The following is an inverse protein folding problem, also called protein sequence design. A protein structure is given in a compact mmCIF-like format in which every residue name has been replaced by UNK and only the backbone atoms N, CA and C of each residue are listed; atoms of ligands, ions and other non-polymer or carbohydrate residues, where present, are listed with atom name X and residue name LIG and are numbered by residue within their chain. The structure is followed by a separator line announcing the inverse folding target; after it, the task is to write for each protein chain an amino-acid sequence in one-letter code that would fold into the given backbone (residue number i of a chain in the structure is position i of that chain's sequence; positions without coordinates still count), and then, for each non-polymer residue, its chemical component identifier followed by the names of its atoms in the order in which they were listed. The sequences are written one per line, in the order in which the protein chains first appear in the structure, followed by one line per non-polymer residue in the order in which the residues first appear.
data_IF_463145094744
#
_entry.id   IF_463145094744
#
_cell.length_a   1.000
_cell.length_b   1.000
_cell.length_c   1.000
_cell.angle_alpha   90.00
_cell.angle_beta   90.00
_cell.angle_gamma   90.00
#
_symmetry.space_group_name_H-M   'P 1'
#
loop_
_entity.id
_entity.type
_entity.pdbx_description
1 polymer ?
#
# COMPACT_ATOMS: atom_id res chain seq x y z
N UNK A 1 -59.81 11.70 1.78
CA UNK A 1 -58.35 12.71 2.51
C UNK A 1 -57.69 11.97 2.51
N UNK A 2 -57.29 10.93 3.13
CA UNK A 2 -56.39 9.82 3.96
C UNK A 2 -55.53 9.03 3.25
N UNK A 3 -56.62 8.27 2.70
CA UNK A 3 -56.26 7.13 1.08
C UNK A 3 -55.37 7.84 -0.09
N UNK A 4 -55.81 9.17 -0.34
CA UNK A 4 -55.03 9.65 -1.54
C UNK A 4 -53.43 10.14 -1.68
N UNK A 5 -53.70 10.73 0.24
CA UNK A 5 -52.25 11.35 0.84
C UNK A 5 -51.21 9.42 0.65
N UNK A 6 -51.92 8.71 1.27
CA UNK A 6 -51.18 6.98 1.05
C UNK A 6 -50.38 7.07 -0.21
N UNK A 7 -51.53 6.77 -1.16
CA UNK A 7 -51.60 6.06 -2.87
C UNK A 7 -50.33 6.92 -3.08
N UNK A 8 -50.40 8.25 -3.21
CA UNK A 8 -48.73 9.18 -3.45
C UNK A 8 -48.12 9.00 -2.76
N UNK A 9 -47.86 9.05 -1.59
CA UNK A 9 -46.80 8.60 -1.25
C UNK A 9 -45.95 7.69 -1.57
N UNK A 10 -46.74 6.41 -1.37
CA UNK A 10 -46.86 4.83 -2.30
C UNK A 10 -46.12 5.62 -3.57
N UNK A 11 -46.29 5.94 -4.44
CA UNK A 11 -46.07 6.12 -6.20
C UNK A 11 -45.13 7.18 -5.64
N UNK A 12 -44.41 8.21 -5.30
CA UNK A 12 -43.45 8.82 -4.64
C UNK A 12 -42.50 7.84 -4.61
N UNK A 13 -42.41 6.80 -3.51
CA UNK A 13 -41.63 6.18 -2.88
C UNK A 13 -41.17 4.80 -3.97
N UNK A 14 -41.92 4.50 -4.88
CA UNK A 14 -41.87 3.59 -5.95
C UNK A 14 -40.92 4.27 -7.44
N UNK A 15 -41.48 5.47 -7.73
CA UNK A 15 -40.71 5.95 -8.48
C UNK A 15 -39.33 6.68 -7.80
N UNK A 16 -39.32 6.51 -6.64
CA UNK A 16 -37.58 6.83 -6.55
C UNK A 16 -37.01 6.06 -6.14
N UNK A 17 -37.76 5.11 -5.70
CA UNK A 17 -36.44 3.50 -6.15
C UNK A 17 -36.28 2.82 -6.90
N UNK A 18 -37.50 3.81 -8.10
CA UNK A 18 -36.73 2.73 -9.59
C UNK A 18 -35.90 3.97 -10.47
N UNK A 19 -35.86 5.40 -9.75
CA UNK A 19 -35.04 6.38 -10.28
C UNK A 19 -33.67 6.28 -9.50
N UNK A 20 -33.31 5.76 -8.29
CA UNK A 20 -32.46 5.09 -7.66
C UNK A 20 -32.09 4.12 -8.52
N UNK A 21 -32.47 2.82 -8.66
CA UNK A 21 -32.43 1.56 -9.16
C UNK A 21 -31.62 2.27 -10.74
N UNK A 22 -32.03 2.90 -11.46
CA UNK A 22 -31.38 3.45 -12.85
C UNK A 22 -30.08 3.87 -12.58
N UNK A 23 -30.19 5.13 -11.88
CA UNK A 23 -29.10 5.48 -11.38
C UNK A 23 -27.85 4.68 -10.80
N UNK A 24 -28.04 4.05 -10.24
CA UNK A 24 -27.37 3.27 -9.58
C UNK A 24 -26.64 1.92 -10.67
N UNK A 25 -27.33 1.55 -12.00
CA UNK A 25 -27.36 0.98 -12.86
C UNK A 25 -26.35 1.69 -13.97
N UNK A 26 -26.69 3.21 -14.07
CA UNK A 26 -25.32 3.64 -14.74
C UNK A 26 -24.10 4.25 -14.32
N UNK A 27 -23.71 3.87 -12.89
CA UNK A 27 -22.61 4.36 -12.07
C UNK A 27 -21.43 3.67 -12.64
N UNK A 28 -21.18 2.11 -12.85
CA UNK A 28 -20.23 1.32 -13.69
C UNK A 28 -19.92 1.73 -15.02
N UNK A 29 -20.59 2.55 -16.21
CA UNK A 29 -20.20 2.50 -17.26
C UNK A 29 -19.73 4.08 -16.86
N UNK A 30 -20.49 5.04 -16.03
CA UNK A 30 -20.02 6.29 -15.82
C UNK A 30 -18.49 6.34 -15.41
N UNK A 31 -18.19 5.00 -14.13
CA UNK A 31 -16.67 5.24 -14.26
C UNK A 31 -16.01 4.48 -15.28
N UNK A 32 -16.07 3.90 -15.71
CA UNK A 32 -15.46 3.12 -17.11
C UNK A 32 -15.30 4.72 -17.97
N UNK A 33 -16.25 5.57 -18.33
CA UNK A 33 -16.03 6.44 -19.09
C UNK A 33 -15.13 7.29 -18.35
N UNK A 34 -15.27 7.68 -17.18
CA UNK A 34 -14.13 8.93 -16.24
C UNK A 34 -12.48 8.12 -16.41
N UNK A 35 -12.57 7.04 -15.82
CA UNK A 35 -11.10 6.10 -16.57
C UNK A 35 -10.53 6.02 -18.11
N UNK A 36 -10.92 5.99 -19.03
CA UNK A 36 -11.02 5.81 -19.97
C UNK A 36 -10.28 7.79 -20.46
N UNK A 37 -11.35 8.60 -19.57
CA UNK A 37 -11.32 10.03 -19.82
C UNK A 37 -9.60 10.39 -19.60
N UNK A 38 -9.90 9.77 -18.14
CA UNK A 38 -8.48 10.07 -17.09
C UNK A 38 -7.00 9.85 -17.78
N UNK A 39 -6.77 8.30 -18.35
CA UNK A 39 -5.89 7.37 -19.12
C UNK A 39 -5.55 8.25 -20.65
N UNK A 40 -6.66 9.21 -21.26
CA UNK A 40 -6.55 9.83 -22.32
C UNK A 40 -5.25 11.66 -21.67
N UNK A 41 -5.63 11.45 -20.73
CA UNK A 41 -4.72 13.05 -20.04
C UNK A 41 -3.36 12.66 -19.59
N UNK A 42 -3.08 11.18 -19.53
CA UNK A 42 -1.90 10.73 -18.96
C UNK A 42 -0.68 10.56 -20.34
N UNK A 43 0.52 11.06 -20.18
CA UNK A 43 1.65 11.23 -21.20
C UNK A 43 1.57 9.96 -22.32
N UNK A 44 1.98 9.90 -23.26
CA UNK A 44 1.71 8.63 -24.17
C UNK A 44 2.39 7.33 -23.79
N UNK A 45 3.49 8.08 -23.23
CA UNK A 45 4.75 6.42 -22.84
C UNK A 45 3.86 5.68 -21.64
N UNK A 46 3.25 6.44 -20.77
CA UNK A 46 2.77 5.64 -19.52
C UNK A 46 1.45 5.22 -19.71
N UNK A 47 0.57 5.71 -20.47
CA UNK A 47 -0.77 5.37 -20.96
C UNK A 47 -1.20 3.93 -21.11
N UNK A 48 -0.45 3.16 -21.95
CA UNK A 48 -0.91 1.89 -21.85
C UNK A 48 -0.52 1.21 -20.80
N UNK A 49 0.13 1.50 -19.91
CA UNK A 49 0.60 0.76 -18.35
C UNK A 49 -1.05 0.73 -17.78
N UNK A 50 -0.84 2.18 -17.78
CA UNK A 50 -2.60 2.25 -16.64
C UNK A 50 -3.80 2.27 -17.46
N UNK A 51 -4.21 1.96 -18.69
CA UNK A 51 -4.95 1.28 -19.34
C UNK A 51 -5.58 -0.05 -18.71
N UNK A 52 -4.79 -0.90 -18.87
CA UNK A 52 -5.04 -2.42 -18.50
C UNK A 52 -5.39 -2.48 -16.83
N UNK A 53 -4.35 -2.14 -15.63
CA UNK A 53 -4.34 -1.42 -14.70
C UNK A 53 -5.82 -1.28 -14.17
N UNK A 54 -6.05 0.06 -14.51
CA UNK A 54 -7.14 0.54 -14.04
C UNK A 54 -8.49 -0.05 -14.33
N UNK A 55 -8.66 -0.45 -15.44
CA UNK A 55 -10.03 -1.36 -15.60
C UNK A 55 -10.16 -2.78 -14.91
N UNK A 56 -8.57 -3.52 -14.48
CA UNK A 56 -9.05 -4.56 -14.04
C UNK A 56 -9.22 -4.62 -12.62
N UNK A 57 -8.55 -3.32 -11.90
CA UNK A 57 -9.18 -2.87 -10.62
C UNK A 57 -10.81 -2.51 -10.59
N UNK A 58 -11.14 -1.50 -11.57
CA UNK A 58 -12.26 -1.08 -11.82
C UNK A 58 -13.38 -2.53 -11.41
N UNK A 59 -12.83 -3.46 -11.63
CA UNK A 59 -13.87 -4.94 -12.36
C UNK A 59 -14.22 -5.78 -10.67
N UNK A 60 -13.10 -5.34 -10.19
CA UNK A 60 -12.66 -6.18 -8.58
C UNK A 60 -13.40 -5.46 -7.68
N UNK A 61 -13.93 -3.91 -8.23
CA UNK A 61 -14.40 -3.00 -6.92
C UNK A 61 -15.74 -3.35 -6.75
N UNK A 62 -16.42 -3.58 -5.73
CA UNK A 62 -17.86 -3.91 -5.21
C UNK A 62 -18.65 -2.47 -5.81
N UNK A 63 -19.96 -2.43 -6.06
CA UNK A 63 -20.62 -1.83 -5.81
C UNK A 63 -20.29 -0.36 -7.10
N UNK A 64 -21.91 0.28 -7.65
CA UNK A 64 -21.25 1.20 -8.72
C UNK A 64 -20.63 2.58 -7.76
N UNK A 65 -21.01 2.91 -6.97
CA UNK A 65 -20.39 4.14 -5.94
C UNK A 65 -18.97 4.01 -5.70
N UNK A 66 -18.58 2.88 -4.86
CA UNK A 66 -17.30 2.38 -4.96
C UNK A 66 -16.35 3.01 -5.99
N UNK A 67 -16.52 2.02 -7.31
CA UNK A 67 -16.54 2.16 -8.77
C UNK A 67 -16.27 3.66 -8.92
N UNK A 68 -17.41 4.58 -8.84
CA UNK A 68 -17.47 6.19 -9.11
C UNK A 68 -15.86 6.69 -8.27
N UNK A 69 -16.09 6.61 -7.20
CA UNK A 69 -15.30 7.07 -6.22
C UNK A 69 -13.84 6.97 -6.74
N UNK A 70 -13.64 5.53 -6.96
CA UNK A 70 -12.34 5.14 -7.46
C UNK A 70 -11.92 6.13 -8.26
N UNK A 71 -12.51 5.87 -10.17
CA UNK A 71 -12.58 6.28 -11.05
C UNK A 71 -12.62 8.10 -10.61
N UNK A 72 -13.11 8.51 -9.91
CA UNK A 72 -13.00 10.33 -9.71
C UNK A 72 -11.74 10.48 -9.25
N UNK A 73 -10.49 9.69 -8.17
CA UNK A 73 -9.72 9.56 -7.68
C UNK A 73 -8.89 9.59 -8.94
N UNK A 74 -8.70 8.63 -10.09
CA UNK A 74 -7.48 8.15 -10.83
C UNK A 74 -7.72 9.36 -11.47
N UNK A 75 -8.93 10.49 -11.97
CA UNK A 75 -9.12 10.71 -12.52
C UNK A 75 -8.34 12.44 -12.46
N UNK A 76 -8.16 12.93 -11.14
CA UNK A 76 -7.69 13.66 -10.30
C UNK A 76 -6.31 13.56 -10.55
N UNK A 77 -5.62 12.11 -10.27
CA UNK A 77 -4.00 11.48 -10.07
C UNK A 77 -4.01 12.15 -12.08
N UNK A 78 -4.71 11.21 -12.72
CA UNK A 78 -4.09 11.91 -13.95
C UNK A 78 -4.01 12.91 -14.40
N UNK A 79 -4.79 14.38 -14.29
CA UNK A 79 -4.85 15.42 -14.09
C UNK A 79 -3.55 16.45 -14.02
N UNK A 80 -2.83 15.86 -12.58
CA UNK A 80 -1.85 16.02 -12.19
C UNK A 80 -0.55 16.11 -12.67
N UNK A 81 -0.38 14.29 -12.77
CA UNK A 81 0.55 13.89 -13.99
C UNK A 81 0.88 14.75 -14.90
N UNK A 82 0.02 15.15 -15.62
CA UNK A 82 -0.23 15.82 -17.34
C UNK A 82 0.20 17.44 -16.44
N UNK A 83 -0.11 17.79 -15.30
CA UNK A 83 0.21 19.14 -14.86
C UNK A 83 1.71 19.22 -14.48
N UNK A 84 2.21 18.19 -13.80
CA UNK A 84 3.87 18.17 -13.37
C UNK A 84 4.98 17.81 -14.14
N UNK A 85 4.70 18.48 -15.24
CA UNK A 85 5.96 18.58 -16.20
C UNK A 85 7.32 19.28 -15.77
N UNK A 86 7.25 19.71 -14.21
CA UNK A 86 8.26 20.03 -13.64
C UNK A 86 9.72 19.44 -12.76
N UNK A 87 8.95 17.99 -12.83
CA UNK A 87 9.97 16.91 -12.26
C UNK A 87 11.11 16.84 -13.23
N UNK A 88 12.13 17.39 -12.55
CA UNK A 88 13.91 17.26 -12.95
C UNK A 88 14.22 15.62 -13.03
N UNK A 89 14.21 14.92 -14.77
CA UNK A 89 14.34 14.05 -14.49
C UNK A 89 16.41 13.58 -14.31
N UNK A 90 16.45 12.74 -13.57
CA UNK A 90 18.37 12.72 -12.77
C UNK A 90 18.63 12.35 -14.26
N UNK A 91 19.95 12.42 -14.24
CA UNK A 91 20.78 12.28 -15.21
C UNK A 91 21.07 10.37 -14.77
N UNK A 92 21.05 9.82 -16.56
CA UNK A 92 21.17 8.59 -16.59
C UNK A 92 22.03 7.76 -15.68
N UNK A 93 23.42 8.58 -15.76
CA UNK A 93 24.57 8.16 -14.75
C UNK A 93 23.98 8.19 -13.17
N UNK A 94 23.20 8.93 -12.43
CA UNK A 94 22.97 9.00 -11.21
C UNK A 94 22.34 8.02 -10.94
N UNK A 95 20.82 7.77 -12.18
CA UNK A 95 20.08 6.48 -11.66
C UNK A 95 20.96 5.17 -11.72
N UNK A 96 22.48 5.33 -12.63
CA UNK A 96 23.02 3.74 -12.98
C UNK A 96 23.97 4.11 -11.56
N UNK A 97 24.33 4.71 -11.27
CA UNK A 97 25.27 4.72 -9.79
C UNK A 97 23.98 4.35 -8.33
N UNK A 98 23.24 5.25 -8.70
CA UNK A 98 22.07 4.47 -7.94
C UNK A 98 22.03 2.61 -7.58
N UNK A 99 21.44 2.85 -8.78
CA UNK A 99 21.14 0.79 -9.31
C UNK A 99 22.38 0.24 -8.43
N UNK A 100 23.25 0.38 -9.15
CA UNK A 100 25.40 -0.15 -8.32
C UNK A 100 24.95 -0.20 -6.72
N UNK A 101 24.88 0.79 -6.27
CA UNK A 101 24.68 1.45 -4.73
C UNK A 101 23.54 0.71 -4.32
N UNK A 102 22.38 -0.16 -4.78
CA UNK A 102 21.54 -0.50 -4.20
C UNK A 102 21.55 -1.77 -4.42
N UNK A 103 22.32 -2.47 -4.96
CA UNK A 103 22.51 -3.50 -5.69
C UNK A 103 24.17 -4.28 -4.75
N UNK A 104 25.01 -4.02 -5.20
CA UNK A 104 26.10 -3.80 -3.99
C UNK A 104 25.38 -3.76 -2.20
N UNK A 105 25.12 -3.22 -1.91
CA UNK A 105 24.41 -2.74 -0.46
C UNK A 105 23.68 -3.93 -0.30
N UNK A 106 22.61 -4.35 -1.29
CA UNK A 106 21.61 -5.27 -0.56
C UNK A 106 22.22 -6.78 -0.99
N UNK A 107 23.09 -7.26 -1.75
CA UNK A 107 23.94 -8.06 -1.97
C UNK A 107 25.03 -8.26 -0.48
N UNK A 108 25.77 -7.32 -0.12
CA UNK A 108 26.19 -7.56 0.60
C UNK A 108 25.31 -7.50 2.12
N UNK A 109 24.67 -6.74 1.95
CA UNK A 109 23.26 -7.80 3.12
C UNK A 109 23.01 -8.48 3.47
N UNK A 110 22.44 -8.88 2.33
CA UNK A 110 21.76 -10.42 2.29
C UNK A 110 23.08 -11.89 2.92
N UNK A 111 24.19 -11.41 2.35
CA UNK A 111 24.96 -12.47 2.65
C UNK A 111 25.82 -12.22 4.37
N UNK A 112 25.75 -11.10 4.49
CA UNK A 112 25.98 -10.66 6.02
C UNK A 112 25.28 -11.45 6.95
N UNK A 113 23.80 -11.12 6.46
CA UNK A 113 22.67 -11.24 7.51
C UNK A 113 21.95 -12.79 6.98
N UNK A 114 22.30 -13.30 6.35
CA UNK A 114 21.98 -14.95 5.79
C UNK A 114 22.00 -15.93 7.14
N UNK A 115 23.14 -15.99 7.86
CA UNK A 115 22.83 -17.11 9.07
C UNK A 115 21.32 -16.46 10.00
N UNK A 116 21.57 -15.38 10.30
CA UNK A 116 20.02 -14.41 11.10
C UNK A 116 18.56 -14.69 10.07
N UNK A 117 18.58 -14.70 8.84
CA UNK A 117 17.81 -15.20 7.46
C UNK A 117 17.69 -16.25 7.63
N UNK A 118 18.26 -17.54 7.70
CA UNK A 118 18.04 -18.75 8.03
C UNK A 118 17.30 -18.98 9.60
N UNK A 119 18.01 -18.55 10.62
CA UNK A 119 17.43 -18.42 11.61
C UNK A 119 16.06 -18.15 12.10
N UNK A 120 15.93 -17.15 11.51
CA UNK A 120 14.53 -16.35 11.51
C UNK A 120 13.61 -17.48 10.89
N UNK A 121 13.70 -17.95 9.92
CA UNK A 121 13.09 -18.70 9.00
C UNK A 121 12.80 -19.78 9.65
N UNK A 122 13.84 -20.61 10.65
CA UNK A 122 13.51 -21.88 11.23
C UNK A 122 12.49 -21.65 12.39
N UNK A 123 12.63 -20.14 13.00
CA UNK A 123 11.69 -19.73 14.37
C UNK A 123 10.23 -19.64 14.09
N UNK A 124 10.15 -18.93 12.84
CA UNK A 124 8.74 -18.71 11.87
C UNK A 124 8.48 -20.16 12.46
N UNK A 125 8.91 -21.22 11.65
CA UNK A 125 8.21 -22.53 11.21
C UNK A 125 8.06 -23.32 12.63
N UNK A 126 8.35 -22.89 13.22
CA UNK A 126 8.34 -24.21 14.84
C UNK A 126 7.21 -22.84 15.33
N UNK A 127 7.13 -21.83 15.41
CA UNK A 127 6.39 -20.80 15.89
C UNK A 127 4.84 -21.02 15.77
N UNK A 128 4.63 -21.33 14.44
CA UNK A 128 3.36 -21.93 13.61
C UNK A 128 3.68 -22.80 12.41
N UNK A 129 2.72 -23.46 12.03
CA UNK A 129 2.36 -24.14 11.15
C UNK A 129 2.46 -23.28 9.67
N UNK A 130 2.99 -23.56 8.47
CA UNK A 130 2.50 -22.73 7.14
C UNK A 130 3.93 -21.89 6.17
N UNK A 131 3.58 -21.42 5.33
CA UNK A 131 4.80 -20.55 4.86
C UNK A 131 5.41 -19.73 5.62
N UNK A 132 7.08 -19.66 5.02
CA UNK A 132 7.90 -18.85 5.87
C UNK A 132 7.78 -17.25 5.76
N UNK A 133 7.28 -17.34 4.20
CA UNK A 133 7.42 -15.62 3.52
C UNK A 133 5.60 -15.57 3.20
N UNK A 134 5.60 -13.89 4.04
CA UNK A 134 4.23 -13.75 3.53
C UNK A 134 4.44 -12.69 2.12
N UNK A 135 3.57 -12.42 1.11
CA UNK A 135 4.12 -11.74 0.04
C UNK A 135 2.10 -10.65 -0.21
N UNK A 136 2.51 -9.43 -0.95
CA UNK A 136 1.57 -8.64 -0.88
C UNK A 136 1.69 -7.95 -2.35
N UNK A 137 0.83 -7.52 -2.96
CA UNK A 137 0.92 -6.58 -3.81
C UNK A 137 0.86 -5.27 -3.75
N UNK A 138 1.43 -4.20 -4.09
CA UNK A 138 1.78 -2.90 -3.78
C UNK A 138 2.07 -1.94 -4.98
N UNK A 139 1.99 -0.67 -4.73
CA UNK A 139 2.47 0.01 -5.76
C UNK A 139 4.14 0.49 -6.38
N UNK A 140 4.26 -0.05 -7.37
CA UNK A 140 5.80 0.49 -7.47
C UNK A 140 5.59 1.56 -8.19
N UNK A 141 7.32 1.92 -8.88
CA UNK A 141 7.40 3.03 -10.04
C UNK A 141 6.58 3.06 -10.86
N UNK A 142 5.96 4.11 -11.45
CA UNK A 142 5.33 3.92 -12.23
C UNK A 142 3.95 3.80 -12.45
N UNK A 143 3.63 3.59 -11.25
CA UNK A 143 1.79 2.96 -10.88
C UNK A 143 1.99 1.69 -11.17
N UNK A 144 3.16 0.81 -11.65
CA UNK A 144 2.63 -0.53 -11.65
C UNK A 144 2.96 -1.45 -10.47
N UNK A 145 1.80 -2.32 -10.21
CA UNK A 145 2.33 -3.49 -9.27
C UNK A 145 3.25 -4.65 -9.19
N UNK A 146 3.53 -4.32 -8.00
CA UNK A 146 4.87 -5.74 -7.60
C UNK A 146 4.51 -5.94 -6.58
N UNK A 147 4.89 -7.29 -6.20
CA UNK A 147 4.58 -8.22 -5.02
C UNK A 147 5.99 -7.75 -4.14
N UNK A 148 5.72 -7.24 -2.94
CA UNK A 148 6.38 -7.33 -1.67
C UNK A 148 6.27 -9.02 -1.15
N UNK A 149 7.68 -8.92 -0.41
CA UNK A 149 8.00 -10.20 0.34
C UNK A 149 8.45 -9.58 2.04
N UNK A 150 7.61 -10.41 3.15
CA UNK A 150 7.98 -10.00 4.45
C UNK A 150 8.38 -11.79 4.98
N UNK A 151 8.77 -11.54 5.94
CA UNK A 151 8.46 -13.08 6.95
C UNK A 151 7.25 -12.84 7.58
N UNK A 152 6.44 -13.75 7.79
CA UNK A 152 5.17 -14.20 8.26
C UNK A 152 5.52 -13.59 9.59
N UNK A 153 4.42 -13.08 9.65
CA UNK A 153 4.43 -12.39 11.66
C UNK A 153 3.02 -13.20 12.31
N UNK A 154 2.14 -13.92 11.42
CA UNK A 154 0.50 -13.78 11.73
C UNK A 154 0.36 -15.47 11.18
N UNK A 155 -0.27 -15.68 12.39
CA UNK A 155 -0.38 -17.40 12.49
C UNK A 155 -1.79 -17.53 10.97
N UNK A 156 -1.94 -18.79 10.26
CA UNK A 156 -2.47 -18.94 8.80
C UNK A 156 -3.85 -19.72 9.55
N UNK A 157 -3.77 -20.08 10.66
CA UNK A 157 -5.03 -20.90 11.46
C UNK A 157 -6.05 -19.64 12.36
N UNK A 158 -7.06 -19.80 11.69
CA UNK A 158 -8.16 -18.84 11.93
C UNK A 158 -8.65 -19.33 13.22
N UNK A 159 -8.36 -20.61 13.66
CA UNK A 159 -8.53 -21.32 15.02
C UNK A 159 -7.74 -20.90 16.17
N UNK A 160 -6.37 -20.86 16.26
CA UNK A 160 -5.57 -20.35 17.13
C UNK A 160 -5.44 -19.33 17.52
N UNK A 161 -5.91 -17.94 16.16
CA UNK A 161 -6.60 -16.40 16.62
C UNK A 161 -7.42 -16.59 17.57
N UNK A 162 -8.40 -17.43 17.01
CA UNK A 162 -9.66 -17.21 17.81
C UNK A 162 -9.68 -17.53 19.04
N UNK A 163 -9.18 -19.06 19.20
CA UNK A 163 -8.58 -19.27 20.80
C UNK A 163 -7.97 -17.76 21.34
N UNK A 164 -6.98 -17.62 21.23
CA UNK A 164 -5.98 -16.47 21.63
C UNK A 164 -6.88 -15.25 22.06
N UNK A 165 -7.78 -15.14 21.27
CA UNK A 165 -9.22 -13.77 21.44
C UNK A 165 -9.99 -14.04 22.49
N UNK A 166 -10.06 -15.57 22.40
CA UNK A 166 -11.20 -16.11 23.62
C UNK A 166 -10.63 -16.20 24.96
N UNK A 167 -9.45 -16.28 25.16
CA UNK A 167 -8.83 -16.84 26.32
C UNK A 167 -8.67 -15.19 26.93
N UNK A 168 -8.40 -14.05 25.97
CA UNK A 168 -7.97 -12.58 26.46
C UNK A 168 -9.10 -12.04 26.66
N UNK A 169 -10.58 -12.51 25.84
CA UNK A 169 -11.54 -11.45 25.94
C UNK A 169 -12.52 -12.11 27.27
N UNK A 170 -13.37 -11.15 28.05
CA UNK A 170 -14.08 -11.24 29.08
C UNK A 170 -15.04 -11.79 28.81
N UNK A 171 -16.33 -13.21 28.60
CA UNK A 171 -17.58 -13.61 28.31
C UNK A 171 -18.40 -12.44 27.80
N UNK A 172 -18.60 -11.55 27.92
CA UNK A 172 -19.48 -10.58 27.74
C UNK A 172 -19.37 -9.59 26.07
N UNK A 173 -17.70 -10.10 25.96
CA UNK A 173 -17.21 -9.91 23.99
C UNK A 173 -17.16 -10.65 23.50
N UNK A 174 -17.81 -12.22 24.12
CA UNK A 174 -17.48 -12.81 23.34
C UNK A 174 -18.99 -13.07 22.23
N UNK A 175 -20.19 -12.56 22.29
CA UNK A 175 -21.03 -12.21 21.87
C UNK A 175 -21.14 -11.45 20.91
N UNK A 176 -20.34 -10.34 20.94
CA UNK A 176 -20.30 -9.16 19.67
C UNK A 176 -19.40 -9.43 18.82
N UNK A 177 -18.44 -10.65 19.36
CA UNK A 177 -17.38 -11.11 18.07
C UNK A 177 -17.88 -12.19 16.98
N UNK A 178 -19.22 -12.76 17.63
CA UNK A 178 -20.10 -13.51 16.66
C UNK A 178 -20.44 -13.01 15.31
N UNK A 179 -20.77 -11.29 16.08
CA UNK A 179 -21.49 -10.60 15.45
C UNK A 179 -20.33 -10.23 13.85
N UNK A 180 -19.35 -10.29 13.91
CA UNK A 180 -18.23 -9.39 13.66
C UNK A 180 -17.18 -10.27 13.66
N UNK A 181 -17.08 -10.84 12.33
CA UNK A 181 -16.09 -12.11 12.20
C UNK A 181 -14.73 -11.54 11.79
N UNK A 182 -14.35 -10.17 11.91
CA UNK A 182 -12.76 -10.03 11.91
C UNK A 182 -12.53 -10.01 13.08
N UNK A 183 -11.27 -11.06 13.31
CA UNK A 183 -10.27 -11.05 14.86
C UNK A 183 -9.37 -10.19 14.18
N UNK A 184 -8.78 -9.30 15.41
CA UNK A 184 -8.48 -8.01 15.46
C UNK A 184 -6.90 -8.93 14.86
N UNK A 185 -6.74 -7.43 14.17
CA UNK A 185 -4.83 -7.78 13.90
C UNK A 185 -3.96 -8.65 14.89
N UNK A 186 -4.11 -7.97 16.36
CA UNK A 186 -3.15 -8.71 17.43
C UNK A 186 -3.31 -9.83 17.89
N UNK A 187 -4.22 -10.89 17.59
CA UNK A 187 -4.45 -11.61 18.07
C UNK A 187 -3.92 -12.72 17.17
N UNK A 188 -4.24 -12.74 15.82
CA UNK A 188 -3.56 -12.80 14.73
C UNK A 188 -1.50 -13.07 15.21
N UNK A 189 -1.02 -12.08 15.53
CA UNK A 189 0.23 -12.10 15.54
C UNK A 189 0.83 -13.10 16.25
N UNK A 190 1.73 -13.94 15.81
CA UNK A 190 2.76 -15.09 16.56
C UNK A 190 3.75 -14.47 17.53
N UNK A 191 4.14 -15.21 18.70
CA UNK A 191 5.15 -14.16 19.26
C UNK A 191 6.53 -13.84 18.82
N UNK A 192 6.94 -14.89 18.25
CA UNK A 192 7.97 -14.20 17.14
C UNK A 192 7.72 -13.63 16.18
N UNK A 193 6.09 -13.33 15.51
CA UNK A 193 6.22 -12.51 14.55
C UNK A 193 6.13 -11.10 15.07
N UNK A 194 5.83 -10.82 16.68
CA UNK A 194 5.52 -9.49 17.47
C UNK A 194 7.12 -9.02 17.41
N UNK A 195 7.95 -10.34 18.10
CA UNK A 195 9.32 -9.63 18.17
C UNK A 195 10.07 -9.18 16.39
N UNK A 196 9.87 -10.22 15.71
CA UNK A 196 9.69 -9.52 13.93
C UNK A 196 9.55 -8.34 13.96
N UNK A 197 8.46 -7.89 14.19
CA UNK A 197 7.78 -6.32 13.81
C UNK A 197 8.32 -5.11 14.93
N UNK A 198 8.23 -5.63 16.18
CA UNK A 198 9.55 -4.81 16.82
C UNK A 198 10.25 -4.39 16.65
N UNK A 199 11.33 -5.32 15.63
CA UNK A 199 12.82 -5.18 15.43
C UNK A 199 12.70 -4.83 13.95
N UNK A 200 11.64 -4.72 13.13
CA UNK A 200 11.35 -4.52 11.66
C UNK A 200 12.09 -5.64 10.67
N UNK A 201 12.51 -6.76 11.51
CA UNK A 201 12.85 -7.85 11.07
C UNK A 201 12.07 -8.51 10.08
N UNK A 202 10.57 -8.36 10.16
CA UNK A 202 10.20 -9.11 9.42
C UNK A 202 10.29 -8.81 7.70
N UNK A 203 10.79 -7.34 7.73
CA UNK A 203 10.88 -6.72 6.43
C UNK A 203 12.18 -7.30 5.73
N UNK A 204 12.95 -8.04 6.26
CA UNK A 204 14.19 -8.27 5.87
C UNK A 204 14.35 -9.15 4.13
N UNK A 205 13.24 -9.50 4.02
CA UNK A 205 12.88 -10.25 2.67
C UNK A 205 12.80 -9.29 1.33
N UNK A 206 12.73 -8.42 2.11
CA UNK A 206 12.60 -7.16 0.83
C UNK A 206 13.80 -6.72 0.15
N UNK A 207 14.59 -7.14 0.58
CA UNK A 207 16.07 -7.35 -0.01
C UNK A 207 16.19 -8.05 -1.48
N UNK A 208 15.41 -8.81 -1.68
CA UNK A 208 14.77 -9.81 -2.50
C UNK A 208 14.29 -8.41 -3.45
N UNK A 209 13.54 -7.68 -2.93
CA UNK A 209 12.86 -6.76 -3.70
C UNK A 209 13.75 -5.85 -4.45
N UNK A 210 15.04 -5.50 -4.05
CA UNK A 210 15.83 -4.35 -4.15
C UNK A 210 16.95 -5.14 -5.38
N UNK A 211 17.28 -6.60 -4.84
CA UNK A 211 17.82 -7.56 -6.14
C UNK A 211 17.35 -7.21 -7.09
N UNK A 212 15.87 -7.77 -7.41
CA UNK A 212 15.05 -7.98 -8.37
C UNK A 212 14.74 -6.44 -9.40
N UNK A 213 15.29 -5.50 -8.85
CA UNK A 213 14.90 -4.27 -9.04
C UNK A 213 13.82 -3.01 -8.80
N UNK A 214 12.33 -4.12 -8.09
CA UNK A 214 10.79 -3.58 -8.30
C UNK A 214 11.30 -2.91 -6.98
N UNK A 215 12.25 -2.27 -5.78
CA UNK A 215 12.26 -1.70 -5.32
C UNK A 215 13.62 -1.01 -4.79
N UNK A 216 14.07 0.07 -4.04
CA UNK A 216 15.77 0.51 -4.05
C UNK A 216 15.74 0.47 -2.80
N UNK A 217 16.93 0.43 -1.71
CA UNK A 217 17.13 0.73 -0.41
C UNK A 217 16.60 2.05 -0.09
N UNK A 218 16.64 2.97 -0.82
CA UNK A 218 16.18 4.32 -0.39
C UNK A 218 14.70 4.89 -1.23
N UNK A 219 13.61 5.32 -0.50
CA UNK A 219 12.22 5.40 -1.26
C UNK A 219 11.43 5.85 -0.49
N UNK A 220 9.84 5.87 -1.31
CA UNK A 220 8.99 6.00 -0.64
C UNK A 220 8.18 4.69 -0.40
N UNK A 221 8.09 4.95 1.16
CA UNK A 221 7.23 3.48 1.33
C UNK A 221 6.02 2.77 0.48
N UNK A 222 6.29 1.23 0.29
CA UNK A 222 5.66 0.98 -0.65
C UNK A 222 4.08 1.06 -0.34
N UNK A 223 3.61 1.56 -1.14
CA UNK A 223 2.21 1.51 -1.29
C UNK A 223 0.97 0.76 -1.46
N UNK A 224 0.18 0.23 -0.61
CA UNK A 224 -1.02 -0.74 -0.78
C UNK A 224 -2.20 0.34 -1.89
N UNK A 225 -2.90 -0.61 -2.58
CA UNK A 225 -3.59 -0.48 -3.28
C UNK A 225 -4.77 1.02 -2.71
N UNK A 226 -5.23 0.41 -1.62
CA UNK A 226 -6.41 1.03 -0.92
C UNK A 226 -5.46 3.20 -0.25
N UNK A 227 -4.48 2.76 -0.29
CA UNK A 227 -3.80 4.16 -0.26
C UNK A 227 -3.57 5.18 -1.06
N UNK A 228 -3.56 4.12 -2.29
CA UNK A 228 -3.21 5.52 -3.32
C UNK A 228 -4.27 7.01 -3.41
N UNK A 229 -5.86 6.71 -3.16
CA UNK A 229 -6.15 7.90 -2.96
C UNK A 229 -6.07 8.92 -2.10
N UNK A 230 -5.39 8.18 -0.49
CA UNK A 230 -5.11 8.92 0.77
C UNK A 230 -3.99 9.68 -0.12
N UNK A 231 -2.83 9.69 -0.96
CA UNK A 231 -2.06 10.23 -1.18
C UNK A 231 -1.86 11.85 -2.35
N UNK A 232 -3.34 11.28 -2.73
CA UNK A 232 -4.34 12.43 -3.98
C UNK A 232 -3.46 12.85 -4.79
N UNK A 233 -2.13 14.28 -4.52
CA UNK A 233 -1.55 14.63 -5.47
C UNK A 233 -0.49 13.82 -5.80
N UNK A 234 0.56 13.52 -4.43
CA UNK A 234 1.73 13.39 -4.13
C UNK A 234 1.77 11.88 -5.14
N UNK A 235 0.50 11.22 -5.53
CA UNK A 235 0.82 9.80 -5.96
C UNK A 235 1.37 10.29 -7.38
N UNK A 236 1.39 11.07 -8.13
CA UNK A 236 2.06 11.47 -9.09
C UNK A 236 4.09 11.18 -9.21
N UNK A 237 4.51 12.27 -7.69
CA UNK A 237 5.59 12.45 -7.26
C UNK A 237 5.94 10.90 -6.82
N UNK A 238 5.13 10.03 -6.20
CA UNK A 238 5.64 8.84 -5.69
C UNK A 238 6.16 7.97 -6.89
N UNK A 239 4.97 8.10 -8.34
CA UNK A 239 4.97 7.27 -9.38
C UNK A 239 6.61 7.52 -9.88
N UNK A 240 7.30 8.43 -9.81
CA UNK A 240 8.72 8.65 -10.36
C UNK A 240 9.84 7.90 -10.06
N UNK A 241 10.04 7.56 -8.58
CA UNK A 241 10.55 6.61 -7.66
C UNK A 241 10.29 5.68 -7.61
N UNK A 242 11.59 4.63 -7.49
CA UNK A 242 11.14 3.25 -7.11
C UNK A 242 10.85 3.33 -5.39
N UNK A 243 9.74 2.38 -4.89
CA UNK A 243 9.65 2.65 -3.61
C UNK A 243 10.83 1.81 -2.54
N UNK A 244 10.88 2.16 -1.10
CA UNK A 244 12.55 1.95 -0.72
C UNK A 244 12.08 1.17 0.58
N UNK A 245 12.98 0.43 0.71
CA UNK A 245 13.10 -0.02 2.07
C UNK A 245 13.16 0.71 3.36
N UNK A 246 13.85 1.68 3.21
CA UNK A 246 13.61 2.90 4.10
C UNK A 246 13.56 4.50 2.92
N UNK A 247 13.29 5.46 3.93
CA UNK A 247 13.00 6.82 3.43
C UNK A 247 13.07 8.24 4.28
N UNK A 248 12.85 8.98 3.89
CA UNK A 248 13.14 10.17 4.48
C UNK A 248 12.59 10.32 5.87
N UNK A 249 11.12 10.06 5.38
CA UNK A 249 10.45 10.05 6.75
C UNK A 249 11.02 8.73 8.06
N UNK A 250 11.14 7.99 7.49
CA UNK A 250 11.66 6.70 8.53
C UNK A 250 12.64 7.11 9.64
N UNK A 251 13.34 7.96 8.91
CA UNK A 251 14.35 8.97 9.68
C UNK A 251 14.49 10.29 10.11
N UNK A 252 13.08 10.57 9.83
CA UNK A 252 12.36 11.81 10.61
C UNK A 252 11.78 11.16 12.34
N UNK A 253 12.54 12.58 13.04
CA UNK A 253 11.51 12.20 14.29
C UNK A 253 10.39 12.37 14.31
N UNK A 254 9.41 11.07 14.04
CA UNK A 254 7.93 10.53 13.43
C UNK A 254 7.06 10.33 15.14
N UNK A 255 7.52 10.90 15.93
CA UNK A 255 6.95 10.43 17.27
C UNK A 255 5.51 11.52 17.29
N UNK A 256 4.25 10.57 16.19
CA UNK A 256 2.79 11.59 16.33
C UNK A 256 2.68 12.32 14.71
N UNK A 257 3.74 11.85 14.27
CA UNK A 257 3.36 12.10 12.75
C UNK A 257 2.64 11.74 11.90
N UNK A 258 1.32 12.35 11.32
CA UNK A 258 0.22 11.78 10.69
C UNK A 258 0.07 11.28 9.32
N UNK A 259 -0.59 10.71 9.06
CA UNK A 259 -0.13 10.20 7.43
C UNK A 259 -0.02 10.99 6.54
N UNK A 260 -0.91 12.52 6.77
CA UNK A 260 -0.41 13.65 5.69
C UNK A 260 1.39 14.10 5.38
N UNK A 261 1.26 14.04 6.59
CA UNK A 261 2.92 14.32 6.66
C UNK A 261 3.68 13.22 6.11
N UNK A 262 3.76 11.91 6.43
CA UNK A 262 4.21 11.45 5.74
C UNK A 262 4.02 11.24 4.62
N UNK A 263 2.85 11.72 3.95
CA UNK A 263 3.00 11.89 2.43
C UNK A 263 3.59 13.03 1.98
N UNK A 264 3.84 13.82 2.39
CA UNK A 264 4.71 14.87 2.31
C UNK A 264 6.35 14.36 1.81
N UNK A 265 7.12 13.76 3.36
CA UNK A 265 8.35 13.24 3.31
C UNK A 265 8.30 12.52 1.86
N UNK A 266 7.73 11.84 1.48
CA UNK A 266 7.45 11.02 0.50
C UNK A 266 7.60 12.17 -0.60
N UNK A 267 7.07 12.60 -0.73
CA UNK A 267 6.84 13.83 -2.15
C UNK A 267 8.33 14.61 -2.17
N UNK A 268 8.55 15.32 -1.08
CA UNK A 268 10.03 15.68 -0.94
C UNK A 268 11.09 14.57 -1.58
N UNK A 269 11.26 13.65 -1.07
CA UNK A 269 12.07 12.57 -1.28
C UNK A 269 11.95 12.70 -3.16
N UNK A 270 10.71 12.23 -4.00
CA UNK A 270 10.82 12.58 -4.88
C UNK A 270 11.23 13.47 -5.54
N UNK A 271 10.77 13.94 -5.64
CA UNK A 271 10.91 15.91 -6.35
C UNK A 271 12.78 16.16 -5.93
N UNK A 272 13.21 15.99 -4.57
CA UNK A 272 14.65 16.56 -4.11
C UNK A 272 15.49 15.40 -4.39
N UNK A 273 15.26 14.23 -4.98
CA UNK A 273 15.99 13.43 -5.18
C UNK A 273 18.21 13.75 -5.65
N UNK A 274 18.45 12.99 -4.53
CA UNK A 274 20.03 12.87 -4.35
C UNK A 274 20.65 11.52 -4.62
N UNK A 275 22.04 11.34 -5.33
CA UNK A 275 22.38 9.83 -4.79
C UNK A 275 23.10 10.50 -3.39
N UNK A 276 23.72 11.96 -2.88
CA UNK A 276 23.97 12.03 -1.66
C UNK A 276 22.79 12.08 -0.59
N UNK A 277 21.84 12.64 -1.15
CA UNK A 277 20.43 12.22 0.07
C UNK A 277 20.45 10.80 0.53
N UNK A 278 20.50 9.84 -0.52
CA UNK A 278 20.39 8.35 -0.37
C UNK A 278 21.45 7.98 0.69
N UNK A 279 22.45 8.42 0.71
CA UNK A 279 24.24 8.11 1.32
C UNK A 279 23.66 8.36 2.62
N UNK A 280 23.11 9.91 3.12
CA UNK A 280 22.98 10.72 4.33
C UNK A 280 21.56 9.41 4.73
N UNK A 281 20.17 9.17 3.89
CA UNK A 281 19.22 8.72 4.68
C UNK A 281 19.63 7.14 5.02
N UNK A 282 20.96 6.31 4.21
CA UNK A 282 20.94 5.06 4.38
C UNK A 282 21.70 5.12 6.04
N UNK A 283 23.05 6.45 6.05
CA UNK A 283 23.87 6.16 7.00
C UNK A 283 22.90 6.30 8.88
N UNK A 284 21.65 7.39 8.72
CA UNK A 284 20.96 7.74 9.07
C UNK A 284 20.08 6.58 10.00
N UNK A 285 19.36 5.79 8.92
CA UNK A 285 18.76 4.64 8.90
C UNK A 285 19.67 3.27 9.91
N UNK A 286 21.47 3.06 9.46
CA UNK A 286 21.79 2.45 10.37
C UNK A 286 21.88 2.96 12.03
N UNK A 287 22.01 4.59 12.12
CA UNK A 287 21.82 5.06 13.59
C UNK A 287 20.69 4.65 14.03
N UNK A 288 19.58 4.82 13.37
CA UNK A 288 18.19 4.64 13.99
C UNK A 288 18.04 3.26 14.26
N UNK A 289 18.51 2.33 13.42
CA UNK A 289 18.14 1.19 13.53
C UNK A 289 19.12 0.56 15.40
N UNK A 290 20.50 1.19 15.18
CA UNK A 290 21.00 0.76 16.38
C UNK A 290 20.45 1.22 17.90
N UNK A 291 19.65 2.05 17.34
CA UNK A 291 19.40 3.25 19.04
C UNK A 291 18.01 2.09 19.34
N UNK A 292 17.49 1.56 18.18
CA UNK A 292 16.07 0.84 18.83
C UNK A 292 14.96 1.90 18.56
N UNK A 293 15.00 2.91 18.29
CA UNK A 293 14.20 3.58 18.02
C UNK A 293 13.01 3.67 16.78
#
# INVERSE_FOLDING_TARGET
MAILRGATALLFTILLGLLVGEIMAWLPSAATFLINRAQKMLPEEIRPRFAEEWHSHLNDIPGGISKMVYAAGLARAARRISANRGFRRPSFLAVSAKRLLDLATALMAVSLLSPLIFMIAALIRIDSPGPIFFSSRRVGRGGRPFTIWKFRTMSTSPSEALDACQAAAPKAHIEWWRQFPKIPDHFQVTPIGRLLRLTSLDELPQLWNVLIGSMSLVGPHPLAWAEVERYGDSFADYCEVKPGLTGLWQISDCSGMNYQERVQFDRKYARTWSLHGDLLILARTIIFAIRGI
#
